data_IF_923856887560
#
_entry.id   IF_923856887560
#
_cell.length_a   1.000
_cell.length_b   1.000
_cell.length_c   1.000
_cell.angle_alpha   90.00
_cell.angle_beta   90.00
_cell.angle_gamma   90.00
#
_symmetry.space_group_name_H-M   'P 1'
#
loop_
_entity.id
_entity.type
_entity.pdbx_description
1 polymer ?
#
# COMPACT_ATOMS: atom_id res chain seq x y z
N UNK A 1 47.96 -54.83 24.04
CA UNK A 1 47.41 -54.24 23.20
C UNK A 1 47.34 -53.27 22.89
N UNK A 2 47.72 -53.21 21.81
CA UNK A 2 47.97 -51.86 21.26
C UNK A 2 46.49 -51.43 20.34
N UNK A 3 46.45 -50.36 20.85
CA UNK A 3 45.55 -48.96 19.80
C UNK A 3 45.76 -48.91 18.43
N UNK A 4 45.46 -48.73 17.97
CA UNK A 4 45.29 -48.63 15.94
C UNK A 4 44.22 -47.98 16.32
N UNK A 5 44.89 -46.29 16.08
CA UNK A 5 44.28 -45.39 15.81
C UNK A 5 44.27 -45.26 14.06
N UNK A 6 43.35 -44.96 13.27
CA UNK A 6 43.20 -44.52 11.86
C UNK A 6 43.52 -43.50 11.41
N UNK A 7 44.62 -42.74 11.53
CA UNK A 7 44.93 -41.54 10.76
C UNK A 7 44.14 -41.10 9.27
N UNK A 8 42.92 -40.47 9.49
CA UNK A 8 42.60 -39.88 8.82
C UNK A 8 43.16 -38.72 8.27
N UNK A 9 43.89 -38.72 6.88
CA UNK A 9 44.46 -37.90 5.77
C UNK A 9 43.67 -36.81 5.17
N UNK A 10 43.90 -35.70 5.75
CA UNK A 10 43.51 -34.36 5.41
C UNK A 10 43.68 -34.37 3.75
N UNK A 11 43.41 -34.84 2.81
CA UNK A 11 43.31 -34.39 1.57
C UNK A 11 43.04 -32.71 1.13
N UNK A 12 43.84 -31.91 1.37
CA UNK A 12 43.83 -30.50 0.19
C UNK A 12 43.32 -31.01 -1.30
N UNK A 13 42.30 -30.95 -1.30
CA UNK A 13 41.95 -30.60 -2.77
C UNK A 13 42.62 -28.82 -3.13
N UNK A 14 42.83 -28.60 -3.95
CA UNK A 14 42.81 -27.03 -4.47
C UNK A 14 41.74 -27.35 -6.01
N UNK A 15 40.79 -26.40 -6.07
CA UNK A 15 40.01 -26.50 -7.18
C UNK A 15 39.73 -25.35 -7.35
N UNK A 16 40.09 -24.95 -8.73
CA UNK A 16 39.89 -23.81 -9.62
C UNK A 16 39.20 -22.23 -8.54
N UNK A 17 40.05 -21.09 -8.82
CA UNK A 17 39.09 -19.92 -9.00
C UNK A 17 38.52 -19.68 -10.44
N UNK A 18 37.53 -20.39 -10.44
CA UNK A 18 36.67 -19.92 -11.69
C UNK A 18 36.09 -18.31 -10.55
N UNK A 19 36.49 -17.14 -11.71
CA UNK A 19 35.86 -15.71 -11.54
C UNK A 19 34.42 -15.98 -12.06
N UNK A 20 33.32 -16.32 -11.67
CA UNK A 20 32.38 -16.13 -11.61
C UNK A 20 31.62 -14.52 -11.13
N UNK A 21 31.98 -13.79 -12.21
CA UNK A 21 31.06 -12.53 -12.20
C UNK A 21 29.97 -12.48 -11.42
N UNK A 22 30.40 -11.96 -10.03
CA UNK A 22 29.13 -11.32 -9.51
C UNK A 22 28.35 -10.29 -10.41
N UNK A 23 27.64 -11.00 -11.37
CA UNK A 23 26.62 -10.06 -11.70
C UNK A 23 26.15 -9.33 -10.19
N UNK A 24 26.44 -8.64 -10.01
CA UNK A 24 25.15 -7.49 -8.86
C UNK A 24 24.55 -7.31 -10.26
N UNK A 25 22.88 -7.37 -9.90
CA UNK A 25 22.35 -6.14 -10.69
C UNK A 25 22.28 -5.52 -10.59
N UNK A 26 22.75 -4.30 -11.59
CA UNK A 26 22.72 -3.34 -12.13
C UNK A 26 21.03 -2.92 -11.87
N UNK A 27 20.85 -2.68 -10.79
CA UNK A 27 19.47 -2.02 -10.63
C UNK A 27 20.24 -0.55 -11.19
N UNK A 28 19.27 -0.49 -11.88
CA UNK A 28 19.24 0.91 -13.00
C UNK A 28 18.87 1.81 -11.65
N UNK A 29 20.07 2.42 -10.74
CA UNK A 29 20.01 3.08 -10.05
C UNK A 29 20.20 4.60 -11.06
N UNK A 30 18.19 4.95 -11.18
CA UNK A 30 18.23 5.84 -11.81
C UNK A 30 18.56 6.97 -10.95
N UNK A 31 19.95 7.67 -11.44
CA UNK A 31 20.26 8.95 -10.80
C UNK A 31 19.40 9.88 -10.65
N UNK A 32 18.87 9.98 -9.56
CA UNK A 32 18.07 11.22 -9.13
C UNK A 32 18.77 12.17 -8.94
N UNK A 33 19.61 12.84 -10.21
CA UNK A 33 20.18 13.88 -10.29
C UNK A 33 19.51 15.00 -10.94
N UNK A 34 18.68 15.90 -9.83
CA UNK A 34 18.15 16.70 -10.36
C UNK A 34 16.78 16.48 -10.80
N UNK A 35 15.40 16.46 -10.40
CA UNK A 35 14.24 16.68 -10.47
C UNK A 35 13.74 16.46 -9.09
N UNK A 36 13.94 17.08 -8.22
CA UNK A 36 13.25 17.79 -6.77
C UNK A 36 13.91 18.77 -6.06
N UNK A 37 13.69 19.42 -6.01
CA UNK A 37 13.71 21.00 -5.22
C UNK A 37 14.67 20.97 -4.29
N UNK A 38 15.47 21.84 -4.36
CA UNK A 38 16.88 22.29 -4.01
C UNK A 38 18.41 21.45 -4.02
N UNK A 39 19.20 21.67 -5.12
CA UNK A 39 20.31 21.63 -4.50
C UNK A 39 20.83 22.70 -3.45
N UNK A 40 21.26 22.03 -1.85
CA UNK A 40 22.18 22.69 -1.23
C UNK A 40 22.92 23.70 -1.77
N UNK A 41 23.37 24.41 -1.69
CA UNK A 41 24.56 25.07 -1.82
C UNK A 41 24.72 26.44 -2.24
N UNK A 42 24.32 27.62 -1.90
CA UNK A 42 24.07 29.17 -2.54
C UNK A 42 24.84 29.31 -4.10
N UNK A 43 23.63 29.21 -5.10
CA UNK A 43 23.11 29.38 -5.78
C UNK A 43 21.70 30.08 -6.37
N UNK A 44 21.72 31.38 -6.45
CA UNK A 44 20.85 32.47 -6.93
C UNK A 44 19.20 31.88 -7.54
N UNK A 45 18.48 32.43 -6.67
CA UNK A 45 16.86 32.11 -6.98
C UNK A 45 16.29 31.88 -8.57
N UNK A 46 16.55 31.28 -9.41
CA UNK A 46 16.43 31.10 -10.45
C UNK A 46 14.79 29.91 -10.58
N UNK A 47 13.64 30.53 -10.29
CA UNK A 47 12.72 30.60 -10.51
C UNK A 47 12.23 29.62 -11.95
N UNK A 48 12.83 28.17 -12.58
CA UNK A 48 12.76 27.76 -13.90
C UNK A 48 11.70 27.86 -14.27
N UNK A 49 11.67 28.81 -14.87
CA UNK A 49 10.11 29.20 -15.81
C UNK A 49 10.00 27.81 -16.54
N UNK A 50 8.77 27.54 -16.47
CA UNK A 50 8.36 26.24 -16.89
C UNK A 50 8.13 26.58 -18.60
N UNK A 51 8.37 27.54 -19.04
CA UNK A 51 7.85 28.35 -20.39
C UNK A 51 9.96 28.07 -21.07
N UNK A 52 10.48 27.95 -20.48
CA UNK A 52 11.57 28.21 -20.99
C UNK A 52 12.31 26.88 -22.03
N UNK A 53 12.28 27.21 -23.11
CA UNK A 53 13.10 26.38 -24.21
C UNK A 53 14.08 25.54 -23.42
N UNK A 54 14.93 24.30 -23.66
CA UNK A 54 15.78 23.38 -23.00
C UNK A 54 16.99 24.17 -24.34
N UNK A 55 17.97 24.60 -23.53
CA UNK A 55 19.29 25.41 -24.04
C UNK A 55 19.78 24.02 -24.94
N UNK A 56 19.36 22.71 -25.01
CA UNK A 56 20.40 21.53 -25.50
C UNK A 56 19.42 21.40 -26.93
N UNK A 57 20.32 21.29 -27.85
CA UNK A 57 19.59 21.19 -29.01
C UNK A 57 19.19 19.51 -29.38
N UNK A 58 20.15 18.90 -28.77
CA UNK A 58 19.60 17.29 -28.44
C UNK A 58 18.14 17.07 -28.21
N UNK A 59 17.83 17.79 -26.92
CA UNK A 59 16.62 17.72 -26.55
C UNK A 59 15.86 18.11 -27.00
N UNK A 60 15.90 19.19 -27.72
CA UNK A 60 15.39 19.95 -28.80
C UNK A 60 14.32 19.25 -29.90
N UNK A 61 15.57 18.07 -30.23
CA UNK A 61 15.48 17.70 -31.69
C UNK A 61 13.95 16.33 -30.92
N UNK A 62 14.99 15.96 -29.73
CA UNK A 62 13.98 14.89 -29.06
C UNK A 62 12.11 15.25 -28.64
N UNK A 63 12.23 16.76 -28.48
CA UNK A 63 11.06 17.32 -28.19
C UNK A 63 10.49 17.43 -29.66
N UNK A 64 11.17 17.56 -30.33
CA UNK A 64 10.15 17.84 -31.60
C UNK A 64 9.77 16.39 -32.06
N UNK A 65 11.01 15.47 -32.46
CA UNK A 65 10.86 13.81 -32.50
C UNK A 65 9.77 13.07 -31.80
N UNK A 66 9.83 13.36 -30.47
CA UNK A 66 8.93 12.51 -29.56
C UNK A 66 7.25 13.25 -30.33
N UNK A 67 6.51 11.84 -30.80
CA UNK A 67 5.16 11.79 -30.87
C UNK A 67 4.33 12.97 -29.73
N UNK A 68 3.61 13.59 -29.79
CA UNK A 68 2.79 14.01 -29.00
C UNK A 68 2.24 12.96 -28.00
N UNK A 69 2.41 13.19 -26.66
CA UNK A 69 1.87 12.01 -25.53
C UNK A 69 0.44 11.97 -26.25
N UNK A 70 -0.61 11.07 -27.02
CA UNK A 70 -1.56 11.00 -27.16
C UNK A 70 -2.82 10.94 -26.57
N UNK A 71 -2.36 11.00 -25.33
CA UNK A 71 -3.30 11.07 -23.71
C UNK A 71 -2.27 11.77 -22.54
N UNK A 72 -2.75 13.03 -22.61
CA UNK A 72 -2.33 13.50 -21.03
C UNK A 72 -2.66 12.39 -19.95
N UNK A 73 -1.89 11.84 -19.22
CA UNK A 73 -2.05 11.18 -17.83
C UNK A 73 -2.83 12.13 -17.03
N UNK A 74 -4.72 12.32 -16.98
CA UNK A 74 -5.16 12.46 -16.15
C UNK A 74 -4.97 12.13 -15.32
N UNK A 75 -4.63 13.07 -13.67
CA UNK A 75 -4.86 12.51 -12.72
C UNK A 75 -6.50 11.66 -11.93
N UNK A 76 -5.75 10.54 -11.74
CA UNK A 76 -7.21 9.59 -11.42
C UNK A 76 -8.24 10.47 -10.35
N UNK A 77 -9.41 10.77 -10.63
CA UNK A 77 -10.55 11.05 -9.95
C UNK A 77 -11.21 9.89 -8.80
N UNK A 78 -12.80 10.05 -8.48
CA UNK A 78 -13.53 9.35 -7.69
C UNK A 78 -14.60 8.91 -9.10
N UNK A 79 -14.95 7.70 -8.96
CA UNK A 79 -16.08 7.13 -9.82
C UNK A 79 -17.36 7.75 -9.68
N UNK A 80 -18.06 8.10 -10.60
CA UNK A 80 -20.18 8.36 -10.64
C UNK A 80 -20.68 7.36 -9.88
N UNK A 81 -20.23 6.28 -9.63
CA UNK A 81 -20.56 5.51 -8.66
C UNK A 81 -20.34 5.87 -7.29
N UNK A 82 -20.01 6.13 -6.76
CA UNK A 82 -19.29 6.94 -5.30
C UNK A 82 -19.87 7.51 -4.62
N UNK A 83 -20.39 6.99 -3.27
CA UNK A 83 -21.04 7.77 -2.61
C UNK A 83 -20.43 9.80 -1.75
N UNK A 84 -19.38 9.92 -2.23
CA UNK A 84 -18.74 10.74 -1.94
C UNK A 84 -18.35 11.38 -3.33
N UNK A 85 -18.95 11.74 -4.37
CA UNK A 85 -19.67 12.99 -5.05
C UNK A 85 -20.02 13.88 -4.23
N UNK A 86 -21.07 13.74 -3.41
CA UNK A 86 -21.57 14.92 -3.01
C UNK A 86 -20.92 15.55 -1.92
N UNK A 87 -19.72 14.85 -0.90
CA UNK A 87 -18.76 15.70 -0.20
C UNK A 87 -18.26 16.99 -0.82
N UNK A 88 -18.28 17.77 -0.60
CA UNK A 88 -18.28 19.01 -0.81
C UNK A 88 -16.41 19.45 0.13
N UNK A 89 -15.60 18.38 -1.36
CA UNK A 89 -14.00 19.27 -1.13
C UNK A 89 -13.53 20.52 -0.86
N UNK A 90 -13.00 21.01 0.26
CA UNK A 90 -12.02 22.03 0.65
C UNK A 90 -11.12 22.18 -0.57
N UNK A 91 -10.92 23.10 -1.21
CA UNK A 91 -10.23 23.88 -2.58
C UNK A 91 -10.57 24.57 -3.27
N UNK A 92 -9.90 24.61 -4.48
CA UNK A 92 -10.58 25.52 -5.95
C UNK A 92 -11.08 24.14 -6.47
N UNK A 93 -12.48 24.37 -6.92
CA UNK A 93 -12.94 23.36 -7.71
C UNK A 93 -12.76 23.36 -9.34
N UNK A 94 -12.50 22.58 -9.46
CA UNK A 94 -12.51 22.26 -11.28
C UNK A 94 -13.41 22.66 -11.68
N UNK A 95 -13.04 23.50 -12.77
CA UNK A 95 -14.81 24.42 -13.73
C UNK A 95 -16.05 22.84 -13.98
N UNK A 96 -16.85 23.56 -13.58
CA UNK A 96 -18.12 22.49 -13.73
C UNK A 96 -18.60 21.93 -15.32
N UNK A 97 -17.88 22.09 -16.32
CA UNK A 97 -18.27 21.58 -17.50
C UNK A 97 -17.35 20.37 -18.07
N UNK A 98 -16.26 20.00 -16.86
CA UNK A 98 -15.20 18.93 -18.14
C UNK A 98 -15.35 17.97 -17.53
N UNK A 99 -15.91 17.72 -15.83
CA UNK A 99 -15.54 16.79 -15.32
C UNK A 99 -16.66 15.34 -15.01
N UNK A 100 -18.31 16.12 -15.41
CA UNK A 100 -19.03 15.16 -15.25
C UNK A 100 -19.38 13.70 -16.05
N UNK A 101 -18.64 14.16 -17.26
CA UNK A 101 -18.92 13.37 -18.80
C UNK A 101 -17.44 12.61 -19.16
N UNK A 102 -16.31 12.66 -18.05
CA UNK A 102 -15.13 11.98 -18.04
C UNK A 102 -15.50 10.40 -17.95
N UNK A 103 -15.80 9.95 -18.70
CA UNK A 103 -15.86 8.17 -18.83
C UNK A 103 -14.77 7.62 -17.73
N UNK A 104 -14.62 6.64 -16.90
CA UNK A 104 -13.40 6.27 -16.18
C UNK A 104 -12.49 6.17 -17.05
N UNK A 105 -11.42 6.50 -16.76
CA UNK A 105 -10.12 6.23 -17.25
C UNK A 105 -9.74 4.85 -17.27
N UNK A 106 -10.18 4.50 -18.76
CA UNK A 106 -9.56 2.87 -19.15
C UNK A 106 -8.07 2.63 -18.54
N UNK A 107 -7.91 1.55 -17.24
CA UNK A 107 -6.75 1.19 -16.75
C UNK A 107 -6.12 0.72 -17.86
N UNK A 108 -5.22 1.35 -18.91
CA UNK A 108 -4.66 0.52 -20.08
C UNK A 108 -2.89 -0.02 -19.00
N UNK A 109 -2.98 -1.36 -19.05
CA UNK A 109 -2.45 -2.14 -18.61
C UNK A 109 -0.61 -1.51 -19.19
N UNK A 110 -0.89 -1.87 -20.02
CA UNK A 110 1.20 -1.50 -21.00
C UNK A 110 1.34 0.08 -20.68
N UNK A 111 0.58 1.29 -20.14
CA UNK A 111 0.85 2.30 -19.25
C UNK A 111 0.73 2.23 -18.14
N UNK A 112 0.11 1.18 -17.10
CA UNK A 112 0.73 1.13 -15.78
C UNK A 112 1.82 0.35 -15.54
N UNK A 113 2.54 -0.74 -16.55
CA UNK A 113 3.21 -1.93 -16.61
C UNK A 113 4.35 -1.17 -15.70
N UNK A 114 5.30 -0.15 -16.20
CA UNK A 114 6.13 0.14 -15.30
C UNK A 114 5.97 0.67 -13.88
N UNK A 115 5.11 1.06 -13.42
CA UNK A 115 4.35 1.27 -12.02
C UNK A 115 4.44 0.63 -11.53
N UNK A 116 3.41 -0.77 -12.18
CA UNK A 116 2.75 -1.66 -11.50
C UNK A 116 3.69 -2.94 -11.37
N UNK A 117 4.56 -3.31 -12.25
CA UNK A 117 5.62 -4.19 -12.45
C UNK A 117 6.97 -3.95 -12.69
N UNK A 118 7.75 -3.20 -11.65
CA UNK A 118 9.01 -2.77 -12.42
C UNK A 118 10.03 -3.86 -12.30
N UNK A 119 9.79 -4.96 -11.87
CA UNK A 119 10.72 -6.19 -12.62
C UNK A 119 9.72 -7.40 -12.73
N UNK A 120 9.60 -7.38 -14.27
CA UNK A 120 8.91 -8.82 -14.55
C UNK A 120 9.69 -9.94 -14.15
N UNK A 121 10.97 -10.10 -14.25
CA UNK A 121 11.34 -11.23 -14.82
C UNK A 121 11.17 -12.04 -12.74
N UNK A 122 11.35 -11.09 -11.84
CA UNK A 122 11.23 -12.02 -10.64
C UNK A 122 10.27 -11.95 -9.84
N UNK A 123 9.09 -11.74 -10.77
CA UNK A 123 8.17 -11.94 -10.36
C UNK A 123 7.33 -13.27 -11.22
N UNK A 124 7.99 -13.40 -12.56
CA UNK A 124 7.72 -14.73 -13.00
C UNK A 124 8.17 -16.05 -12.37
N UNK A 125 9.79 -15.31 -11.64
CA UNK A 125 10.01 -17.11 -10.83
C UNK A 125 9.83 -16.77 -9.56
N UNK A 126 9.02 -16.09 -9.16
CA UNK A 126 8.18 -15.97 -8.09
C UNK A 126 6.46 -17.13 -8.43
N UNK A 127 6.09 -16.86 -8.95
CA UNK A 127 4.81 -17.05 -9.80
C UNK A 127 4.84 -18.67 -10.00
N UNK A 128 6.01 -18.90 -10.78
CA UNK A 128 6.57 -20.35 -11.01
C UNK A 128 6.92 -21.26 -10.03
N UNK A 129 7.33 -20.39 -8.63
CA UNK A 129 7.75 -20.98 -7.22
C UNK A 129 6.08 -21.68 -6.52
N UNK A 130 5.27 -20.26 -6.56
CA UNK A 130 3.82 -20.58 -5.82
C UNK A 130 2.95 -21.47 -6.60
N UNK A 131 3.00 -21.64 -7.79
CA UNK A 131 2.26 -22.55 -8.79
C UNK A 131 3.27 -23.70 -8.35
N UNK A 132 4.15 -23.99 -8.26
CA UNK A 132 5.12 -25.12 -8.13
C UNK A 132 4.87 -25.60 -6.50
N UNK A 133 4.57 -25.33 -5.50
CA UNK A 133 3.76 -25.25 -4.34
C UNK A 133 2.98 -25.87 -4.13
N UNK A 134 1.76 -24.79 -5.17
CA UNK A 134 0.30 -24.97 -4.81
C UNK A 134 0.05 -26.63 -5.70
N UNK A 135 0.52 -26.70 -6.79
CA UNK A 135 0.86 -28.42 -7.15
C UNK A 135 0.97 -29.27 -6.16
N UNK A 136 1.88 -29.16 -5.59
CA UNK A 136 2.66 -29.95 -4.77
C UNK A 136 1.27 -30.25 -3.41
N UNK A 137 1.08 -29.31 -3.19
CA UNK A 137 0.07 -28.72 -1.98
C UNK A 137 -1.40 -29.89 -2.23
N UNK A 138 -1.32 -29.78 -3.65
CA UNK A 138 -2.90 -30.27 -4.37
C UNK A 138 -3.70 -29.55 -4.32
N UNK A 139 -4.11 -28.74 -4.29
CA UNK A 139 -4.57 -27.21 -4.00
C UNK A 139 -5.48 -27.42 -2.59
N UNK A 140 -4.72 -28.01 -1.28
CA UNK A 140 -5.29 -27.76 -0.13
C UNK A 140 -4.53 -26.38 0.34
N UNK A 141 -5.71 -25.37 1.18
CA UNK A 141 -5.43 -24.49 1.04
C UNK A 141 -4.94 -24.77 2.67
N UNK A 142 -3.80 -23.72 3.48
CA UNK A 142 -4.08 -23.79 5.12
C UNK A 142 -4.68 -22.38 5.19
N UNK A 143 -5.27 -23.00 6.68
CA UNK A 143 -6.23 -21.84 7.52
C UNK A 143 -5.91 -20.36 6.97
N UNK A 144 -4.55 -20.19 7.57
CA UNK A 144 -4.39 -18.80 6.90
C UNK A 144 -4.54 -18.27 5.46
N UNK A 145 -4.83 -18.97 4.38
CA UNK A 145 -4.92 -19.01 3.30
C UNK A 145 -6.32 -18.72 2.81
N UNK A 146 -6.93 -19.79 3.95
CA UNK A 146 -8.80 -19.60 4.33
C UNK A 146 -8.98 -18.77 4.39
N UNK A 147 -8.83 -18.17 5.74
CA UNK A 147 -8.69 -16.54 6.32
C UNK A 147 -8.85 -15.60 5.66
N UNK A 148 -7.71 -15.13 4.69
CA UNK A 148 -7.34 -14.46 3.68
C UNK A 148 -8.13 -14.69 2.14
N UNK A 149 -8.70 -15.55 1.69
CA UNK A 149 -9.92 -15.45 0.81
C UNK A 149 -11.05 -14.87 1.75
N UNK A 150 -11.48 -15.62 2.58
CA UNK A 150 -12.70 -14.96 3.08
C UNK A 150 -12.90 -13.84 3.85
N UNK A 151 -11.95 -13.32 4.82
CA UNK A 151 -12.27 -12.21 5.68
C UNK A 151 -11.63 -11.10 5.05
N UNK A 152 -12.29 -9.91 5.47
CA UNK A 152 -11.83 -8.57 4.69
C UNK A 152 -11.02 -8.09 6.13
N UNK A 153 -9.79 -7.56 5.69
CA UNK A 153 -8.38 -7.02 6.77
C UNK A 153 -8.04 -5.37 5.77
N UNK A 154 -8.00 -4.61 6.59
CA UNK A 154 -7.34 -3.25 6.38
C UNK A 154 -6.26 -3.23 7.26
N UNK A 155 -4.72 -3.37 6.80
CA UNK A 155 -3.89 -2.58 7.85
C UNK A 155 -3.62 -0.85 7.31
N UNK A 156 -3.68 -0.69 8.51
CA UNK A 156 -3.60 1.09 8.12
C UNK A 156 -2.41 1.93 9.02
N UNK A 157 -1.96 2.46 8.11
CA UNK A 157 -0.67 2.87 9.35
C UNK A 157 -0.46 4.43 9.39
N UNK A 158 -0.43 4.57 10.16
CA UNK A 158 -0.75 6.33 10.69
C UNK A 158 0.86 7.10 10.17
N UNK A 159 0.12 8.81 10.06
CA UNK A 159 1.42 9.27 10.23
C UNK A 159 2.16 9.40 11.33
N UNK A 160 3.08 9.87 11.33
CA UNK A 160 4.16 9.92 12.87
C UNK A 160 3.46 11.03 13.90
N UNK A 161 2.96 10.69 15.38
CA UNK A 161 2.59 11.20 16.09
C UNK A 161 3.34 12.22 16.46
N UNK A 162 3.31 13.61 16.95
CA UNK A 162 4.15 13.97 18.00
C UNK A 162 3.96 13.53 19.55
N UNK A 163 4.33 12.34 19.92
CA UNK A 163 4.37 11.54 21.10
C UNK A 163 5.08 10.44 21.08
N UNK A 164 5.64 10.36 22.24
CA UNK A 164 6.41 9.04 22.68
C UNK A 164 5.30 7.47 22.71
N UNK A 165 5.92 6.75 22.31
CA UNK A 165 5.44 5.25 22.45
C UNK A 165 4.52 5.15 23.63
N UNK A 166 5.27 5.30 24.80
CA UNK A 166 4.38 5.16 25.99
C UNK A 166 3.50 5.92 26.48
N UNK A 167 3.43 6.81 26.05
CA UNK A 167 2.07 7.97 25.60
C UNK A 167 0.69 7.80 25.14
N UNK A 168 1.30 6.88 23.98
CA UNK A 168 0.53 6.76 23.09
C UNK A 168 -0.01 4.49 23.20
N UNK A 169 0.81 4.37 23.76
CA UNK A 169 0.48 2.74 23.96
C UNK A 169 -0.93 2.54 25.05
N UNK A 170 -1.41 3.29 26.10
CA UNK A 170 -2.60 2.66 26.70
C UNK A 170 -3.56 3.76 25.94
N UNK A 171 -3.38 4.73 24.62
CA UNK A 171 -4.62 4.85 23.73
C UNK A 171 -5.19 3.38 23.04
N UNK A 172 -3.83 3.10 22.37
CA UNK A 172 -4.35 1.34 21.04
C UNK A 172 -4.65 0.54 22.55
N UNK A 173 -4.41 0.60 23.85
CA UNK A 173 -5.05 -0.43 24.37
C UNK A 173 -6.40 -0.43 24.99
N UNK A 174 -7.05 1.02 24.82
CA UNK A 174 -7.96 1.57 25.05
C UNK A 174 -8.98 0.91 23.98
N UNK A 175 -8.70 1.23 22.93
CA UNK A 175 -9.52 1.26 21.93
C UNK A 175 -9.52 -0.32 20.99
N UNK A 176 -8.41 -1.25 21.24
CA UNK A 176 -8.39 -2.54 20.75
C UNK A 176 -9.75 -3.57 20.92
N UNK A 177 -10.37 -4.13 20.28
CA UNK A 177 -11.26 -5.05 20.12
C UNK A 177 -12.53 -4.01 20.16
N UNK A 178 -13.20 -2.84 20.70
CA UNK A 178 -13.93 -2.32 20.39
C UNK A 178 -14.26 -1.63 18.81
N UNK A 179 -15.43 -1.78 18.44
CA UNK A 179 -16.48 -1.31 17.18
C UNK A 179 -15.10 0.37 16.67
N UNK A 180 -14.85 0.47 15.56
CA UNK A 180 -14.31 1.56 15.30
C UNK A 180 -15.25 3.12 15.29
N UNK A 181 -16.84 2.74 15.31
CA UNK A 181 -17.47 3.78 15.98
C UNK A 181 -17.09 4.11 17.30
N UNK A 182 -17.58 2.85 18.17
CA UNK A 182 -17.48 3.00 19.88
C UNK A 182 -15.56 3.75 20.30
N UNK A 183 -14.79 2.91 18.93
CA UNK A 183 -13.41 3.62 19.40
C UNK A 183 -13.21 5.32 18.88
N UNK A 184 -13.71 5.71 18.08
CA UNK A 184 -14.15 7.61 17.68
C UNK A 184 -14.65 8.01 18.42
N UNK A 185 -15.87 7.47 19.41
CA UNK A 185 -16.30 8.32 20.33
C UNK A 185 -15.85 7.91 21.80
N UNK A 186 -14.73 6.76 21.86
CA UNK A 186 -14.10 7.13 22.92
C UNK A 186 -12.81 7.67 22.88
N UNK A 187 -12.27 8.44 21.87
CA UNK A 187 -11.06 9.34 21.39
C UNK A 187 -11.57 10.84 21.56
N UNK A 188 -12.82 11.12 21.00
CA UNK A 188 -13.72 12.60 21.14
C UNK A 188 -13.37 12.65 22.42
N UNK A 189 -13.92 11.68 23.64
CA UNK A 189 -14.23 12.38 24.79
C UNK A 189 -12.76 11.73 26.04
N UNK A 190 -11.41 11.87 25.24
CA UNK A 190 -10.53 11.44 25.83
C UNK A 190 -10.04 13.07 26.23
N UNK A 191 -9.12 13.36 27.76
CA UNK A 191 -8.27 14.72 27.74
C UNK A 191 -7.19 14.27 27.09
N UNK A 192 -6.67 13.23 26.46
CA UNK A 192 -5.31 12.85 25.83
C UNK A 192 -5.13 14.11 24.75
N UNK A 193 -4.17 14.57 24.04
CA UNK A 193 -4.06 15.28 23.35
C UNK A 193 -3.96 14.63 21.95
N UNK A 194 -2.59 13.36 22.05
CA UNK A 194 -2.77 12.58 21.38
C UNK A 194 -4.25 11.66 20.82
N UNK A 195 -5.19 11.59 21.46
CA UNK A 195 -6.48 10.97 21.17
C UNK A 195 -7.24 11.84 19.69
N UNK A 196 -7.10 13.08 19.20
CA UNK A 196 -7.04 13.85 18.51
C UNK A 196 -6.82 13.64 17.12
N UNK A 197 -5.01 13.05 17.11
CA UNK A 197 -4.51 12.66 16.39
C UNK A 197 -5.27 11.13 15.66
N UNK A 198 -5.29 10.04 17.24
CA UNK A 198 -5.84 9.13 16.54
C UNK A 198 -7.27 8.83 16.15
N UNK A 199 -7.96 9.66 16.68
CA UNK A 199 -9.70 10.07 16.01
C UNK A 199 -9.23 9.99 14.37
N UNK A 200 -8.34 11.07 14.25
CA UNK A 200 -8.48 11.27 12.65
C UNK A 200 -7.98 10.09 12.02
N UNK A 201 -6.90 9.51 12.75
CA UNK A 201 -6.60 8.02 11.54
C UNK A 201 -7.84 7.23 12.01
N UNK A 202 -8.07 7.12 12.64
CA UNK A 202 -9.50 5.88 12.63
C UNK A 202 -10.38 6.52 11.88
N UNK A 203 -10.79 7.71 11.64
CA UNK A 203 -11.93 7.91 10.36
C UNK A 203 -11.20 7.97 8.99
N UNK A 204 -10.08 7.87 9.02
CA UNK A 204 -9.54 7.76 7.22
C UNK A 204 -9.42 6.60 7.26
N UNK A 205 -8.93 5.56 8.28
CA UNK A 205 -8.88 4.05 8.21
C UNK A 205 -10.14 3.73 7.81
N UNK A 206 -10.96 4.13 8.36
CA UNK A 206 -12.61 3.37 8.28
C UNK A 206 -13.24 4.12 6.88
N UNK A 207 -12.79 5.08 6.24
CA UNK A 207 -12.91 5.93 5.08
C UNK A 207 -12.14 4.73 3.63
N UNK A 208 -10.91 4.42 4.04
CA UNK A 208 -9.97 3.61 3.52
C UNK A 208 -10.50 2.29 3.70
N UNK A 209 -10.70 1.65 4.10
CA UNK A 209 -11.72 0.18 4.76
C UNK A 209 -12.94 -0.17 3.84
N UNK A 210 -13.66 0.87 4.10
CA UNK A 210 -15.06 0.91 2.90
C UNK A 210 -14.58 0.67 1.54
N UNK A 211 -14.13 2.28 1.32
CA UNK A 211 -13.37 2.27 0.19
C UNK A 211 -12.52 1.50 -0.87
N UNK A 212 -11.42 1.04 -0.39
CA UNK A 212 -10.47 -0.18 -0.87
C UNK A 212 -10.65 -1.43 -0.74
N UNK A 213 -11.55 -1.99 0.54
CA UNK A 213 -12.02 -3.09 0.70
C UNK A 213 -13.67 -3.50 0.87
N UNK A 214 -14.09 -2.76 0.34
CA UNK A 214 -15.62 -2.73 0.74
C UNK A 214 -16.65 -3.41 1.93
N UNK A 215 -15.86 -2.82 3.24
CA UNK A 215 -16.07 -2.86 4.63
C UNK A 215 -17.38 -2.38 4.56
N UNK A 216 -18.32 -2.68 5.93
CA UNK A 216 -19.12 -2.03 6.45
C UNK A 216 -20.60 -1.72 5.44
N UNK A 217 -20.90 -2.17 4.24
CA UNK A 217 -21.65 -1.77 3.55
C UNK A 217 -23.03 -3.05 3.24
N UNK A 218 -22.43 -3.84 4.24
CA UNK A 218 -23.96 -4.93 3.87
C UNK A 218 -25.62 -4.88 4.16
N UNK A 219 -25.31 -3.41 5.44
CA UNK A 219 -26.37 -2.89 5.41
C UNK A 219 -27.29 -2.06 4.95
N UNK A 220 -26.84 -1.69 3.53
CA UNK A 220 -26.88 -0.91 2.45
C UNK A 220 -27.62 -1.37 1.14
N UNK A 221 -27.00 -3.05 1.71
CA UNK A 221 -27.45 -4.19 0.36
C UNK A 221 -28.87 -5.44 0.84
N UNK A 222 -29.25 -4.48 2.28
CA UNK A 222 -30.58 -5.28 2.71
C UNK A 222 -30.13 -6.77 2.54
N UNK A 223 -29.54 -7.13 3.29
CA UNK A 223 -28.97 -8.12 4.29
C UNK A 223 -29.64 -8.30 5.38
N UNK A 224 -30.94 -8.93 5.88
CA UNK A 224 -31.05 -9.19 7.17
C UNK A 224 -29.98 -10.51 7.55
N UNK A 225 -29.70 -10.19 8.63
CA UNK A 225 -28.89 -11.26 9.40
C UNK A 225 -29.14 -11.37 11.13
N UNK A 226 -29.49 -12.85 11.44
CA UNK A 226 -29.79 -13.30 12.36
C UNK A 226 -29.07 -12.65 13.77
N UNK A 227 -29.17 -11.78 14.49
CA UNK A 227 -28.06 -11.53 15.61
C UNK A 227 -27.73 -12.87 16.24
N UNK A 228 -25.81 -12.92 16.44
CA UNK A 228 -25.25 -13.67 16.87
C UNK A 228 -24.95 -13.49 17.78
N UNK A 229 -24.91 -14.52 18.92
CA UNK A 229 -23.86 -13.80 20.31
C UNK A 229 -22.84 -14.34 20.25
N UNK A 230 -21.41 -13.85 20.09
CA UNK A 230 -20.19 -14.55 20.52
C UNK A 230 -19.48 -13.83 22.02
N UNK A 231 -18.86 -14.83 22.63
CA UNK A 231 -17.97 -14.76 23.27
C UNK A 231 -16.33 -13.83 22.89
N UNK A 232 -15.90 -12.99 23.21
CA UNK A 232 -14.57 -12.37 23.22
C UNK A 232 -13.91 -13.11 23.21
N UNK A 233 -12.61 -13.30 22.83
CA UNK A 233 -11.31 -13.68 23.43
C UNK A 233 -10.99 -13.15 24.95
N UNK A 234 -11.26 -12.41 25.62
CA UNK A 234 -11.73 -11.81 26.76
C UNK A 234 -12.59 -11.80 27.66
N UNK A 235 -13.58 -13.39 26.83
CA UNK A 235 -14.78 -13.94 27.67
C UNK A 235 -16.03 -12.80 27.86
N UNK A 236 -15.68 -11.41 26.92
CA UNK A 236 -17.08 -10.86 26.71
C UNK A 236 -18.01 -11.27 26.52
N UNK A 237 -19.39 -10.97 26.42
CA UNK A 237 -20.25 -11.36 25.48
C UNK A 237 -20.65 -9.99 25.04
N UNK A 238 -20.61 -10.37 23.29
CA UNK A 238 -21.21 -9.27 22.20
C UNK A 238 -22.07 -10.00 21.13
N UNK A 239 -22.98 -9.27 21.44
CA UNK A 239 -24.56 -9.39 20.26
C UNK A 239 -23.96 -8.63 18.72
N UNK A 240 -24.03 -9.37 18.10
CA UNK A 240 -23.52 -9.14 16.63
C UNK A 240 -24.59 -9.16 15.80
N UNK A 241 -25.36 -7.87 15.60
CA UNK A 241 -26.65 -7.79 14.62
C UNK A 241 -26.08 -7.15 13.68
N UNK A 242 -25.07 -7.14 13.67
CA UNK A 242 -24.89 -6.63 11.71
C UNK A 242 -22.96 -7.24 11.38
N UNK A 243 -22.74 -8.89 10.80
CA UNK A 243 -21.62 -9.32 10.23
C UNK A 243 -20.31 -8.26 9.84
N UNK A 244 -20.60 -6.92 8.86
CA UNK A 244 -20.49 -6.24 7.99
C UNK A 244 -19.43 -5.28 8.88
N UNK A 245 -20.34 -5.32 9.83
CA UNK A 245 -19.48 -3.90 10.92
C UNK A 245 -18.02 -3.81 11.52
N UNK A 246 -17.40 -2.58 11.28
CA UNK A 246 -16.12 -2.56 11.30
C UNK A 246 -15.61 -2.57 12.79
N UNK A 247 -14.70 -3.32 13.63
CA UNK A 247 -13.81 -3.71 14.67
C UNK A 247 -12.43 -3.38 14.33
N UNK A 248 -11.45 -2.91 15.75
CA UNK A 248 -10.44 -2.48 15.74
C UNK A 248 -9.43 -3.95 16.06
#
# INVERSE_FOLDING_TARGET
MSLHLPSRRALRSAASLTSSSFFIPRAHHRTLFNFGAKGWGTGTDQVVDSTAKPNNPLTEDYLKRKAKPQTSLMRGGLSSSSILEDEEIAGPKPQPGRAADEKPLSRDPDTMAAATDPDPSSRKRWERKMVIRDIHKRGRLTRTQLLKKQERVLLSKSHDFKTSVKKLSPLARQIVGKTVEDAIIQMRFSVKKAAKDVKEHLQHAKNEAIVRRGMGLGKANGEDFTPVEIATKAKKSVKVDDPTRLYV
#
